data_IF_758819362816
#
_entry.id   IF_758819362816
#
_cell.length_a   1.000
_cell.length_b   1.000
_cell.length_c   1.000
_cell.angle_alpha   90.00
_cell.angle_beta   90.00
_cell.angle_gamma   90.00
#
_symmetry.space_group_name_H-M   'P 1'
#
loop_
_entity.id
_entity.type
_entity.pdbx_description
1 polymer ?
#
# COMPACT_ATOMS: atom_id res chain seq x y z
N UNK A 1 -4.78 16.35 -3.15
CA UNK A 1 -5.32 14.35 -2.13
C UNK A 1 -5.33 13.80 -2.97
N UNK A 2 -5.90 13.12 -3.73
CA UNK A 2 -6.32 12.17 -4.56
C UNK A 2 -4.88 11.92 -5.67
N UNK A 3 -4.52 12.82 -6.10
CA UNK A 3 -3.58 12.53 -7.27
C UNK A 3 -1.96 12.28 -6.34
N UNK A 4 -1.72 12.53 -5.33
CA UNK A 4 -0.49 12.26 -4.66
C UNK A 4 -0.38 10.76 -4.52
N UNK A 5 -1.82 9.77 -4.34
CA UNK A 5 -1.75 8.21 -4.23
C UNK A 5 -2.29 8.01 -5.05
N UNK A 6 -2.83 8.30 -6.22
CA UNK A 6 -2.68 7.62 -7.69
C UNK A 6 -1.46 7.77 -8.45
N UNK A 7 -0.60 8.83 -7.51
CA UNK A 7 0.89 8.90 -8.31
C UNK A 7 1.61 7.51 -7.49
N UNK A 8 1.21 7.47 -6.55
CA UNK A 8 2.21 6.61 -5.88
C UNK A 8 2.13 4.91 -6.01
N UNK A 9 0.49 4.58 -6.19
CA UNK A 9 0.24 3.66 -6.48
C UNK A 9 0.42 3.00 -8.47
N UNK A 10 0.42 4.22 -9.01
CA UNK A 10 0.58 4.39 -10.50
C UNK A 10 1.84 4.35 -10.75
N UNK A 11 2.55 4.77 -9.91
CA UNK A 11 4.31 4.11 -10.00
C UNK A 11 4.76 2.72 -9.83
N UNK A 12 3.57 1.76 -8.98
CA UNK A 12 4.25 0.46 -9.25
C UNK A 12 3.14 -0.40 -9.90
N UNK A 13 2.13 0.37 -10.59
CA UNK A 13 0.77 -0.37 -11.22
C UNK A 13 1.29 -0.06 -13.43
N UNK A 14 2.15 0.94 -13.34
CA UNK A 14 2.17 1.74 -14.48
C UNK A 14 3.72 1.44 -14.79
N UNK A 15 3.87 1.37 -15.78
CA UNK A 15 5.66 0.95 -16.65
C UNK A 15 6.57 1.68 -15.53
N UNK A 16 7.88 1.38 -14.65
CA UNK A 16 8.73 2.30 -13.96
C UNK A 16 9.29 2.98 -14.76
N UNK A 17 9.37 4.40 -15.28
CA UNK A 17 10.80 4.98 -15.97
C UNK A 17 11.61 4.17 -15.20
N UNK A 18 12.45 3.69 -16.42
CA UNK A 18 13.99 2.80 -15.89
C UNK A 18 14.33 3.26 -16.27
N UNK A 19 14.75 3.97 -14.48
CA UNK A 19 15.91 3.92 -13.82
C UNK A 19 16.60 3.30 -13.34
N UNK A 20 17.74 3.44 -13.80
CA UNK A 20 18.92 2.36 -13.28
C UNK A 20 19.15 2.10 -12.28
N UNK A 21 19.13 0.42 -11.53
CA UNK A 21 19.20 0.90 -10.16
C UNK A 21 20.55 1.06 -9.78
N UNK A 22 21.14 0.98 -8.67
CA UNK A 22 22.39 1.51 -7.73
C UNK A 22 23.39 0.14 -8.48
N UNK A 23 24.74 0.73 -8.48
CA UNK A 23 25.62 -0.10 -8.86
C UNK A 23 26.01 -0.59 -7.41
N UNK A 24 26.22 -0.08 -6.64
CA UNK A 24 26.46 -0.37 -5.05
C UNK A 24 25.60 -1.28 -4.53
N UNK A 25 24.44 -1.74 -5.38
CA UNK A 25 23.74 -2.82 -4.91
C UNK A 25 23.98 -4.16 -5.19
N UNK A 26 25.44 -4.57 -5.60
CA UNK A 26 26.31 -5.40 -5.79
C UNK A 26 26.62 -5.57 -4.67
N UNK A 27 27.05 -4.80 -3.67
CA UNK A 27 27.60 -5.40 -2.13
C UNK A 27 26.56 -5.96 -1.59
N UNK A 28 25.55 -6.17 -1.72
CA UNK A 28 24.35 -7.03 -0.66
C UNK A 28 24.49 -8.79 -1.36
N UNK A 29 25.15 -8.81 -1.88
CA UNK A 29 25.94 -10.43 -2.19
C UNK A 29 26.88 -10.48 -0.98
N UNK A 30 27.74 -9.77 -0.64
CA UNK A 30 28.32 -10.05 0.73
C UNK A 30 27.96 -10.10 1.65
N UNK A 31 27.13 -8.78 2.25
CA UNK A 31 26.61 -8.11 3.22
C UNK A 31 25.71 -9.18 3.73
N UNK A 32 24.75 -9.61 3.03
CA UNK A 32 24.02 -10.72 3.35
C UNK A 32 24.13 -11.66 3.20
N UNK A 33 25.26 -12.37 2.76
CA UNK A 33 25.55 -13.99 2.53
C UNK A 33 24.95 -15.05 3.21
N UNK A 34 24.92 -14.36 4.34
CA UNK A 34 24.13 -15.59 5.35
C UNK A 34 22.29 -15.23 5.92
N UNK A 35 22.08 -14.86 5.11
CA UNK A 35 20.88 -14.52 5.29
C UNK A 35 20.11 -15.19 4.05
N UNK A 36 19.98 -14.06 2.94
CA UNK A 36 19.66 -13.93 1.63
C UNK A 36 19.85 -13.21 0.66
N UNK A 37 21.12 -13.77 0.04
CA UNK A 37 21.66 -12.76 -0.70
C UNK A 37 21.18 -11.87 -1.94
N UNK A 38 20.42 -12.88 -2.84
CA UNK A 38 20.10 -12.45 -3.89
C UNK A 38 18.87 -11.78 -3.79
N UNK A 39 18.31 -12.34 -2.98
CA UNK A 39 16.80 -11.34 -2.47
C UNK A 39 17.03 -9.85 -1.45
N UNK A 40 17.80 -9.91 -1.03
CA UNK A 40 18.69 -8.40 -0.47
C UNK A 40 18.77 -7.53 -1.06
N UNK A 41 19.73 -8.22 -2.66
CA UNK A 41 20.46 -7.54 -3.50
C UNK A 41 19.11 -7.06 -4.20
N UNK A 42 18.14 -7.87 -4.93
CA UNK A 42 17.44 -7.19 -5.63
C UNK A 42 16.09 -6.39 -4.48
N UNK A 43 15.84 -6.25 -3.59
CA UNK A 43 15.13 -5.35 -2.90
C UNK A 43 15.92 -4.13 -3.01
N UNK A 44 17.38 -3.94 -2.52
CA UNK A 44 18.57 -2.76 -2.84
C UNK A 44 18.02 -2.33 -3.85
N UNK A 45 17.82 -3.04 -5.28
CA UNK A 45 17.99 -2.57 -6.44
C UNK A 45 16.33 -1.81 -7.07
N UNK A 46 15.33 -2.61 -6.58
CA UNK A 46 13.89 -2.33 -6.34
C UNK A 46 13.85 -0.79 -6.01
N UNK A 47 14.43 -0.91 -4.59
CA UNK A 47 14.36 0.56 -3.63
C UNK A 47 14.71 1.51 -4.20
N UNK A 48 16.20 1.39 -5.25
CA UNK A 48 16.96 2.39 -5.36
C UNK A 48 16.19 2.92 -6.83
N UNK A 49 15.78 2.01 -7.63
CA UNK A 49 15.25 2.61 -9.11
C UNK A 49 13.59 3.23 -8.59
N UNK A 50 12.87 2.69 -7.76
CA UNK A 50 12.07 3.78 -6.40
C UNK A 50 12.40 4.45 -6.29
N UNK A 51 13.46 4.90 -5.55
CA UNK A 51 13.93 6.21 -5.25
C UNK A 51 13.89 7.22 -6.11
N UNK A 52 14.60 7.19 -6.86
CA UNK A 52 15.05 7.36 -8.06
C UNK A 52 13.62 7.95 -9.25
N UNK A 53 12.46 7.35 -8.95
CA UNK A 53 11.64 7.51 -9.63
C UNK A 53 10.35 9.31 -9.28
N UNK A 54 10.93 8.88 -7.82
CA UNK A 54 10.12 10.68 -6.98
C UNK A 54 10.61 11.39 -7.06
N UNK A 55 9.93 12.53 -6.95
CA UNK A 55 10.12 13.90 -7.01
C UNK A 55 11.52 14.21 -5.64
N UNK A 56 11.54 13.52 -4.50
CA UNK A 56 11.94 13.94 -4.07
C UNK A 56 13.64 13.97 -4.65
N UNK A 57 13.57 12.61 -5.37
CA UNK A 57 15.13 12.67 -6.12
C UNK A 57 16.07 13.83 -6.31
N UNK A 58 14.73 14.43 -7.78
CA UNK A 58 15.60 15.93 -8.34
C UNK A 58 15.52 16.83 -7.35
N UNK A 59 15.42 16.84 -5.94
CA UNK A 59 15.83 17.79 -4.79
C UNK A 59 16.35 17.18 -4.21
N UNK A 60 17.58 16.50 -4.23
CA UNK A 60 18.83 15.97 -3.44
C UNK A 60 18.07 15.10 -2.27
N UNK A 61 16.81 14.49 -2.40
CA UNK A 61 16.83 13.39 -1.39
C UNK A 61 16.46 14.21 -0.13
N UNK A 62 16.01 15.27 0.16
CA UNK A 62 15.81 15.60 1.18
C UNK A 62 14.47 15.31 1.58
N UNK A 63 13.74 14.90 2.42
CA UNK A 63 12.87 14.60 2.97
C UNK A 63 12.27 16.05 4.17
N UNK A 64 12.54 17.07 3.05
CA UNK A 64 11.65 18.15 3.47
C UNK A 64 9.91 18.30 3.82
N UNK A 65 9.17 19.24 4.14
CA UNK A 65 8.20 19.41 3.98
C UNK A 65 7.26 18.91 2.77
N UNK A 66 8.03 19.57 1.70
CA UNK A 66 7.18 19.29 0.35
C UNK A 66 7.69 18.12 -0.16
N UNK A 67 8.56 17.17 0.29
CA UNK A 67 8.52 15.58 0.18
C UNK A 67 8.37 14.53 1.42
N UNK A 68 8.15 14.98 2.48
CA UNK A 68 7.51 13.78 3.11
C UNK A 68 6.98 12.86 2.98
N UNK A 69 6.23 13.15 2.16
CA UNK A 69 5.09 11.69 1.31
C UNK A 69 6.17 10.84 0.71
N UNK A 70 6.54 11.35 -0.04
CA UNK A 70 7.81 10.45 -0.60
C UNK A 70 8.71 9.81 0.47
N UNK A 71 8.98 10.31 1.19
CA UNK A 71 9.84 9.56 2.25
C UNK A 71 9.27 8.15 2.89
N UNK A 72 7.93 9.06 3.57
CA UNK A 72 6.82 8.20 4.11
C UNK A 72 6.35 6.97 3.58
N UNK A 73 6.74 6.97 2.21
CA UNK A 73 6.13 6.20 1.13
C UNK A 73 7.37 5.54 1.33
N UNK A 74 8.48 5.59 0.93
CA UNK A 74 9.86 4.71 0.98
C UNK A 74 9.77 3.75 2.29
N UNK A 75 9.84 4.66 3.41
CA UNK A 75 9.68 3.59 4.38
C UNK A 75 8.71 2.48 4.47
N UNK A 76 7.20 2.64 3.87
CA UNK A 76 6.52 1.88 4.16
C UNK A 76 7.15 0.82 2.60
N UNK A 77 7.59 1.45 1.53
CA UNK A 77 7.74 -0.09 0.92
C UNK A 77 8.90 -0.82 1.38
N UNK A 78 9.66 -0.11 1.81
CA UNK A 78 11.06 -0.94 2.16
C UNK A 78 10.04 -2.14 3.56
N UNK A 79 9.14 -1.45 4.61
CA UNK A 79 8.92 -2.56 5.53
C UNK A 79 8.18 -3.58 4.78
N UNK A 80 7.25 -2.86 3.84
CA UNK A 80 7.00 -4.33 3.16
C UNK A 80 7.69 -5.21 2.85
N UNK A 81 8.65 -4.83 2.00
CA UNK A 81 9.43 -5.41 1.17
C UNK A 81 10.46 -6.59 1.75
N UNK A 82 10.93 -6.30 3.11
CA UNK A 82 11.61 -6.54 3.90
C UNK A 82 10.68 -8.27 4.44
N UNK A 83 9.53 -7.70 5.24
CA UNK A 83 8.43 -8.75 5.63
C UNK A 83 7.82 -9.46 4.67
N UNK A 84 7.63 -9.57 3.22
CA UNK A 84 7.33 -10.02 2.41
C UNK A 84 8.07 -11.43 1.81
N UNK A 85 10.11 -11.07 1.85
CA UNK A 85 10.44 -12.07 1.70
C UNK A 85 11.27 -12.44 2.91
N UNK A 86 10.99 -12.32 4.20
CA UNK A 86 11.11 -12.73 5.68
C UNK A 86 12.81 -12.29 5.81
N UNK A 87 13.16 -11.61 5.19
CA UNK A 87 14.47 -10.58 5.40
C UNK A 87 14.41 -9.86 6.92
N UNK A 88 13.61 -9.52 7.30
CA UNK A 88 13.05 -8.37 8.56
C UNK A 88 13.38 -9.82 10.03
N UNK A 89 13.65 -10.84 9.76
CA UNK A 89 13.63 -11.93 11.04
C UNK A 89 15.46 -11.72 11.22
N UNK A 90 16.02 -11.42 10.61
CA UNK A 90 17.50 -11.20 10.98
C UNK A 90 18.23 -9.69 10.62
N UNK A 91 17.37 -8.60 10.27
CA UNK A 91 17.91 -7.15 10.00
C UNK A 91 16.49 -6.75 10.13
N UNK A 92 16.77 -5.15 11.00
CA UNK A 92 15.97 -4.32 11.21
C UNK A 92 15.80 -3.09 10.00
N UNK A 93 15.15 -2.55 9.39
CA UNK A 93 14.95 -1.61 8.44
C UNK A 93 15.56 -0.23 8.61
N UNK A 94 16.55 0.00 9.35
CA UNK A 94 17.22 0.96 9.97
C UNK A 94 18.43 0.13 9.32
N UNK A 95 18.84 -0.17 9.69
CA UNK A 95 19.77 -1.26 9.27
C UNK A 95 20.02 -1.72 7.83
N UNK A 96 19.28 -2.32 7.36
CA UNK A 96 19.36 -2.38 5.78
C UNK A 96 19.46 -0.94 4.74
N UNK A 97 18.79 -0.15 5.48
CA UNK A 97 18.64 1.14 4.70
C UNK A 97 20.32 2.23 4.91
N UNK A 98 20.41 1.50 6.19
CA UNK A 98 22.08 2.25 6.12
C UNK A 98 22.86 1.86 5.30
N UNK A 99 22.69 0.23 5.25
CA UNK A 99 23.88 -0.67 4.02
C UNK A 99 23.19 0.41 2.89
N UNK A 100 22.17 0.22 2.61
CA UNK A 100 21.96 0.77 1.05
C UNK A 100 23.10 2.29 0.87
N UNK A 101 22.39 3.10 2.09
CA UNK A 101 23.53 4.75 1.77
C UNK A 101 24.53 4.95 1.65
N UNK A 102 25.10 3.44 2.37
CA UNK A 102 26.75 3.60 2.23
C UNK A 102 27.52 2.87 1.04
N UNK A 103 26.88 2.27 0.23
CA UNK A 103 26.85 1.04 -0.83
C UNK A 103 26.40 2.04 -2.06
N UNK A 104 24.68 2.59 -2.28
CA UNK A 104 24.11 3.30 -3.37
C UNK A 104 24.89 4.34 -3.17
N UNK A 105 25.92 5.26 -2.90
CA UNK A 105 26.22 6.65 -3.19
C UNK A 105 25.88 7.16 -4.41
N UNK A 106 25.78 6.60 -5.07
CA UNK A 106 25.45 7.02 -6.56
C UNK A 106 23.81 7.53 -7.30
N UNK A 107 22.80 6.70 -6.18
CA UNK A 107 21.55 7.21 -6.06
C UNK A 107 21.62 8.19 -4.81
N UNK A 108 21.53 7.35 -3.65
CA UNK A 108 21.61 8.14 -2.17
C UNK A 108 22.25 8.49 -1.89
N UNK A 109 21.67 9.95 -1.92
CA UNK A 109 22.91 11.24 -1.27
C UNK A 109 22.86 10.61 0.15
N UNK A 110 24.36 11.00 0.84
CA UNK A 110 24.33 10.52 2.58
C UNK A 110 23.88 11.71 2.87
N UNK A 111 23.31 12.75 2.55
CA UNK A 111 22.48 13.90 3.05
C UNK A 111 21.10 13.66 3.69
N UNK A 112 20.86 12.40 3.18
CA UNK A 112 19.41 11.72 3.24
C UNK A 112 18.93 11.51 5.16
N UNK A 113 18.59 11.98 5.78
CA UNK A 113 17.91 12.00 7.39
C UNK A 113 17.65 10.49 7.24
N UNK A 114 18.67 10.22 7.87
CA UNK A 114 18.05 8.82 8.36
C UNK A 114 16.91 8.92 9.26
N UNK A 115 16.04 9.92 9.65
CA UNK A 115 14.91 10.28 10.54
C UNK A 115 13.49 9.47 10.40
N UNK A 116 14.15 9.14 8.47
CA UNK A 116 12.41 8.85 8.17
C UNK A 116 12.01 7.32 7.89
N UNK A 117 13.53 6.61 7.87
CA UNK A 117 12.93 5.43 7.45
C UNK A 117 13.77 4.48 8.84
N UNK A 118 12.30 3.90 9.38
CA UNK A 118 12.00 3.05 10.87
C UNK A 118 11.57 1.85 10.83
N UNK A 119 11.64 0.77 11.52
CA UNK A 119 10.62 -0.04 11.96
C UNK A 119 8.98 -0.08 11.86
N UNK A 120 8.05 -0.17 11.37
CA UNK A 120 6.68 -0.37 11.30
C UNK A 120 6.23 -1.53 12.14
N UNK A 121 5.76 -1.34 13.08
CA UNK A 121 5.25 -2.03 13.59
C UNK A 121 4.00 -3.06 13.22
N UNK A 122 4.18 -4.55 13.46
CA UNK A 122 3.72 -5.56 12.32
C UNK A 122 1.80 -5.00 11.92
N UNK A 123 0.99 -5.20 13.53
CA UNK A 123 -0.56 -4.74 13.05
C UNK A 123 -0.31 -3.32 12.03
N UNK A 124 0.58 -2.24 12.33
CA UNK A 124 0.24 -0.95 11.25
C UNK A 124 0.48 -1.70 10.14
N UNK A 125 1.87 -2.04 9.74
CA UNK A 125 2.14 -2.28 8.52
C UNK A 125 1.02 -2.93 7.60
N UNK A 126 0.23 -4.25 8.29
CA UNK A 126 -0.75 -4.66 7.84
C UNK A 126 -1.95 -3.77 7.46
N UNK A 127 -2.55 -2.82 8.56
CA UNK A 127 -3.50 -2.35 7.97
C UNK A 127 -3.11 -1.29 6.68
N UNK A 128 -1.74 -0.63 7.14
CA UNK A 128 -1.17 -0.31 5.93
C UNK A 128 -1.04 -0.95 4.47
N UNK A 129 -0.83 -1.99 4.26
CA UNK A 129 -0.93 -2.68 3.12
C UNK A 129 -2.26 -3.24 2.74
N UNK A 130 -3.29 -3.02 3.43
CA UNK A 130 -4.66 -3.53 3.39
C UNK A 130 -5.24 -2.21 2.95
N UNK A 131 -4.83 -0.69 2.56
CA UNK A 131 -5.01 0.39 2.80
C UNK A 131 -4.39 0.68 0.98
N UNK A 132 -3.40 0.26 1.14
CA UNK A 132 -2.09 0.34 -0.22
C UNK A 132 -3.50 -0.60 -0.94
N UNK A 133 -3.67 -1.32 -0.57
CA UNK A 133 -4.63 -2.65 -1.85
C UNK A 133 -5.56 -2.02 -2.39
N UNK A 134 -6.14 -1.55 -1.23
CA UNK A 134 -7.55 -1.11 -1.99
C UNK A 134 -7.61 0.51 -2.82
N UNK A 135 -6.64 1.37 -2.81
CA UNK A 135 -7.07 2.17 -3.51
C UNK A 135 -5.42 2.09 -4.66
N UNK A 136 -4.94 0.96 -4.94
CA UNK A 136 -4.30 0.46 -5.91
C UNK A 136 -5.74 -0.19 -6.89
N UNK A 137 -6.40 -0.80 -6.39
CA UNK A 137 -7.93 -1.36 -7.10
C UNK A 137 -9.09 0.20 -8.00
N UNK A 138 -8.36 0.99 -6.82
CA UNK A 138 -9.20 2.01 -7.23
C UNK A 138 -8.50 2.51 -8.55
N UNK A 139 -7.12 3.13 -8.48
CA UNK A 139 -6.07 3.55 -9.29
C UNK A 139 -6.12 2.59 -10.48
N UNK A 140 -6.40 0.91 -10.59
CA UNK A 140 -6.77 0.72 -11.76
C UNK A 140 -8.14 0.85 -12.11
N UNK A 141 -9.21 0.75 -11.96
CA UNK A 141 -10.67 0.47 -11.84
C UNK A 141 -10.51 1.89 -12.72
N UNK A 142 -9.79 2.90 -11.90
CA UNK A 142 -10.15 4.22 -13.14
C UNK A 142 -8.92 4.38 -14.19
N UNK A 143 -7.93 4.23 -14.51
CA UNK A 143 -7.29 3.44 -15.14
C UNK A 143 -8.13 2.96 -16.44
N UNK A 144 -8.66 2.03 -16.46
CA UNK A 144 -9.64 1.44 -17.68
C UNK A 144 -10.97 1.78 -17.54
N UNK A 145 -11.25 2.60 -16.84
CA UNK A 145 -12.80 4.15 -17.08
C UNK A 145 -12.41 5.18 -17.83
N UNK A 146 -11.46 5.65 -17.51
CA UNK A 146 -10.94 7.16 -18.40
C UNK A 146 -9.67 6.37 -19.96
N UNK A 147 -9.85 5.31 -20.41
CA UNK A 147 -8.97 5.02 -21.36
C UNK A 147 -10.30 4.96 -23.10
N UNK A 148 -9.98 5.87 -23.64
CA UNK A 148 -10.58 5.36 -24.88
C UNK A 148 -10.46 4.39 -25.82
N UNK A 149 -10.85 2.97 -25.01
CA UNK A 149 -10.73 1.85 -25.61
C UNK A 149 -12.18 1.29 -25.64
N UNK A 150 -12.15 0.81 -27.06
CA UNK A 150 -13.63 -0.37 -26.97
C UNK A 150 -13.58 -1.65 -26.29
N UNK A 151 -12.26 -1.89 -25.61
CA UNK A 151 -12.69 -2.68 -24.73
C UNK A 151 -14.19 -3.23 -23.64
N UNK A 152 -14.56 -4.58 -24.19
CA UNK A 152 -15.61 -5.08 -23.12
C UNK A 152 -14.93 -5.15 -21.98
N UNK A 153 -15.67 -4.32 -20.98
CA UNK A 153 -15.67 -4.47 -19.73
C UNK A 153 -15.74 -5.67 -19.02
N UNK A 154 -14.99 -5.74 -17.73
CA UNK A 154 -14.70 -7.28 -17.24
C UNK A 154 -14.71 -7.18 -15.55
N UNK A 155 -14.30 -8.05 -14.91
CA UNK A 155 -14.34 -8.20 -13.64
C UNK A 155 -12.87 -7.38 -12.72
N UNK A 156 -12.08 -7.10 -13.60
CA UNK A 156 -11.04 -5.63 -13.36
C UNK A 156 -11.55 -4.30 -12.89
N UNK A 157 -12.86 -4.40 -13.30
CA UNK A 157 -13.28 -3.24 -12.77
C UNK A 157 -14.26 -3.01 -11.91
N UNK A 158 -14.32 -4.22 -11.22
CA UNK A 158 -14.85 -4.41 -9.87
C UNK A 158 -13.58 -4.38 -8.46
N UNK A 159 -14.07 -3.87 -7.30
CA UNK A 159 -13.51 -4.44 -5.77
C UNK A 159 -13.24 -5.68 -5.63
N UNK A 160 -12.39 -6.36 -5.38
CA UNK A 160 -12.11 -7.93 -5.55
C UNK A 160 -13.00 -8.24 -4.17
N UNK A 161 -13.26 -9.58 -3.71
CA UNK A 161 -13.77 -10.09 -2.54
C UNK A 161 -13.06 -9.57 -1.13
N UNK A 162 -11.39 -9.48 -1.15
CA UNK A 162 -10.71 -9.49 -0.38
C UNK A 162 -10.80 -7.90 0.38
N UNK A 163 -11.00 -7.14 -0.87
CA UNK A 163 -11.05 -5.30 -0.44
C UNK A 163 -12.38 -5.43 0.41
N UNK A 164 -13.31 -6.21 -0.58
CA UNK A 164 -14.78 -5.83 -0.05
C UNK A 164 -15.20 -6.08 1.64
N UNK A 165 -14.42 -7.52 2.39
CA UNK A 165 -14.21 -7.98 3.03
C UNK A 165 -13.74 -7.08 3.97
N UNK A 166 -12.39 -6.27 3.83
CA UNK A 166 -11.56 -6.25 4.38
C UNK A 166 -12.38 -4.34 4.80
N UNK A 167 -12.99 -3.86 3.74
CA UNK A 167 -13.64 -2.82 4.30
C UNK A 167 -15.14 -3.03 4.90
N UNK A 168 -15.85 -3.98 5.09
CA UNK A 168 -16.71 -4.56 6.08
C UNK A 168 -15.90 -5.21 7.44
N UNK A 169 -15.08 -5.76 7.19
CA UNK A 169 -14.22 -5.55 8.89
C UNK A 169 -14.01 -4.60 9.49
N UNK A 170 -13.39 -3.57 8.79
CA UNK A 170 -12.90 -2.00 9.43
C UNK A 170 -13.40 -0.68 9.34
N UNK A 171 -14.71 -0.68 8.63
CA UNK A 171 -15.53 0.44 8.52
C UNK A 171 -15.90 0.53 9.74
N UNK A 172 -16.47 -0.30 10.67
CA UNK A 172 -17.42 -0.35 11.73
C UNK A 172 -16.85 -0.05 12.79
N UNK A 173 -15.40 0.04 12.81
CA UNK A 173 -14.35 -0.03 13.75
C UNK A 173 -14.09 1.53 13.92
N UNK A 174 -14.26 2.25 12.91
CA UNK A 174 -13.51 3.58 12.89
C UNK A 174 -15.17 4.96 13.83
N UNK A 175 -15.84 4.38 14.01
CA UNK A 175 -17.01 4.42 15.10
C UNK A 175 -16.28 5.71 16.31
N UNK A 176 -15.99 6.66 16.24
CA UNK A 176 -15.75 8.19 17.14
C UNK A 176 -14.52 8.29 17.22
N UNK A 177 -13.48 7.69 16.81
CA UNK A 177 -12.17 8.12 17.05
C UNK A 177 -11.52 8.52 15.19
N UNK A 178 -10.47 9.72 15.72
CA UNK A 178 -9.65 10.40 14.83
C UNK A 178 -8.85 9.88 14.34
N UNK A 179 -8.19 8.22 14.78
CA UNK A 179 -7.37 8.04 13.92
C UNK A 179 -6.80 7.75 12.21
N UNK A 180 -5.67 8.07 12.23
CA UNK A 180 -5.14 8.26 10.33
C UNK A 180 -5.65 7.06 9.98
N UNK A 181 -5.76 5.64 10.50
CA UNK A 181 -6.28 4.84 9.67
C UNK A 181 -7.75 4.85 9.61
N UNK A 182 -8.75 5.60 10.24
CA UNK A 182 -9.86 5.70 9.92
C UNK A 182 -10.37 6.89 8.89
N UNK A 183 -8.95 7.86 9.07
CA UNK A 183 -9.07 8.98 7.82
C UNK A 183 -8.71 8.44 6.43
N UNK A 184 -8.02 7.59 6.20
CA UNK A 184 -7.68 7.07 5.24
C UNK A 184 -8.71 6.14 4.61
N UNK A 185 -9.03 5.30 5.26
CA UNK A 185 -10.30 4.40 5.14
C UNK A 185 -11.28 5.18 3.99
N UNK A 186 -11.81 5.99 5.28
CA UNK A 186 -12.63 7.31 4.48
C UNK A 186 -11.99 7.97 3.51
N UNK A 187 -11.14 8.49 3.39
CA UNK A 187 -10.81 8.59 1.98
C UNK A 187 -10.63 7.43 0.71
N UNK A 188 -10.15 6.43 1.10
CA UNK A 188 -11.06 5.69 0.31
C UNK A 188 -12.22 5.55 -0.24
N UNK A 189 -13.39 5.60 0.52
CA UNK A 189 -14.80 5.60 0.58
C UNK A 189 -14.80 6.61 -0.47
N UNK A 190 -14.52 8.40 0.01
CA UNK A 190 -14.81 9.01 -0.67
C UNK A 190 -14.57 8.88 -2.32
N UNK A 191 -13.61 8.48 -2.09
CA UNK A 191 -13.04 8.43 -4.22
C UNK A 191 -13.11 7.09 -4.32
N UNK A 192 -13.84 6.10 -3.88
CA UNK A 192 -14.49 4.88 -4.89
C UNK A 192 -15.84 5.61 -5.55
N UNK A 193 -16.69 5.96 -4.31
CA UNK A 193 -17.89 6.50 -4.61
C UNK A 193 -18.08 7.86 -5.64
N UNK A 194 -16.95 8.79 -6.31
CA UNK A 194 -16.47 9.47 -6.96
C UNK A 194 -16.60 8.46 -8.28
N UNK A 195 -16.08 7.43 -8.14
CA UNK A 195 -15.88 6.55 -9.69
C UNK A 195 -17.40 6.90 -10.41
N UNK A 196 -18.40 6.36 -9.53
CA UNK A 196 -19.67 5.96 -9.62
C UNK A 196 -20.24 6.64 -10.96
N UNK A 197 -19.93 8.11 -11.28
CA UNK A 197 -19.99 9.32 -12.17
C UNK A 197 -19.63 8.70 -13.22
N UNK A 198 -18.11 8.21 -13.44
CA UNK A 198 -17.53 7.44 -14.37
C UNK A 198 -17.97 6.62 -15.18
N UNK A 199 -18.24 5.26 -14.18
CA UNK A 199 -19.27 4.38 -14.50
C UNK A 199 -20.77 4.46 -15.16
N UNK A 200 -21.26 5.49 -14.83
CA UNK A 200 -22.53 6.04 -15.65
C UNK A 200 -22.58 6.72 -16.84
N UNK A 201 -21.36 7.59 -17.60
CA UNK A 201 -20.92 7.71 -18.30
C UNK A 201 -20.64 6.67 -19.13
N UNK A 202 -19.61 5.96 -19.05
CA UNK A 202 -19.59 4.61 -19.95
C UNK A 202 -21.20 3.87 -20.04
N UNK A 203 -22.14 4.14 -19.36
CA UNK A 203 -22.83 3.27 -19.86
C UNK A 203 -23.11 1.73 -18.86
N UNK A 204 -24.67 1.04 -18.99
CA UNK A 204 -24.69 0.32 -18.26
C UNK A 204 -24.36 -0.94 -18.35
N UNK A 205 -23.13 -1.49 -19.47
CA UNK A 205 -22.15 -2.54 -19.21
C UNK A 205 -21.23 -2.09 -18.81
N UNK A 206 -20.81 -1.33 -18.11
CA UNK A 206 -20.06 -0.72 -16.85
C UNK A 206 -20.46 -0.58 -15.76
N UNK A 207 -21.75 -0.31 -15.33
CA UNK A 207 -21.97 0.28 -14.30
C UNK A 207 -22.83 -1.23 -13.46
N UNK A 208 -22.99 -1.69 -14.24
CA UNK A 208 -23.09 -3.45 -13.56
C UNK A 208 -21.25 -4.11 -12.41
N UNK A 209 -20.37 -3.66 -12.91
CA UNK A 209 -19.24 -3.88 -12.43
C UNK A 209 -19.04 -2.77 -10.96
N UNK A 210 -19.66 -1.68 -10.68
CA UNK A 210 -19.72 -0.62 -9.48
C UNK A 210 -20.50 -1.62 -8.74
N UNK A 211 -19.69 -1.89 -7.32
CA UNK A 211 -20.04 -2.42 -5.85
C UNK A 211 -20.65 -1.33 -5.07
N UNK A 212 -21.68 -1.27 -4.33
CA UNK A 212 -21.83 -0.40 -3.41
C UNK A 212 -21.13 -0.63 -2.00
N UNK A 213 -20.65 0.07 -1.71
CA UNK A 213 -19.69 -0.23 -0.24
C UNK A 213 -20.96 0.49 0.88
N UNK A 214 -20.86 -1.06 1.76
CA UNK A 214 -21.48 -0.77 3.08
C UNK A 214 -21.82 0.23 3.45
N UNK A 215 -22.98 0.67 3.89
CA UNK A 215 -23.36 1.78 4.99
C UNK A 215 -22.54 1.41 6.01
N UNK A 216 -22.02 2.52 7.39
CA UNK A 216 -22.11 1.51 8.79
C UNK A 216 -23.09 2.94 9.20
N UNK A 217 -23.94 2.47 9.53
CA UNK A 217 -24.98 2.91 10.45
C UNK A 217 -24.59 2.90 12.22
N UNK A 218 -24.46 4.15 12.62
CA UNK A 218 -23.90 3.38 14.47
C UNK A 218 -24.68 2.67 15.41
N UNK A 219 -25.91 2.22 14.67
CA UNK A 219 -26.36 1.54 15.69
C UNK A 219 -27.15 0.11 15.12
N UNK A 220 -26.32 -0.73 14.08
CA UNK A 220 -26.68 -1.91 13.79
C UNK A 220 -25.36 -2.56 13.69
N UNK A 221 -25.35 -3.67 14.52
CA UNK A 221 -24.62 -5.08 14.27
C UNK A 221 -24.98 -5.50 13.06
N UNK A 222 -24.02 -5.75 12.28
CA UNK A 222 -23.77 -5.98 10.81
C UNK A 222 -24.41 -8.12 11.04
N UNK A 223 -25.98 -8.02 10.52
CA UNK A 223 -26.32 -9.38 10.27
C UNK A 223 -24.86 -9.49 9.21
N UNK A 224 -24.98 -10.71 9.18
CA UNK A 224 -23.67 -11.06 7.84
C UNK A 224 -25.16 -11.35 6.65
N UNK A 225 -24.55 -10.92 6.09
CA UNK A 225 -26.09 -11.43 4.73
C UNK A 225 -25.21 -12.81 3.78
N UNK A 226 -25.21 -13.90 4.81
CA UNK A 226 -25.29 -14.82 4.49
C UNK A 226 -25.27 -15.34 3.12
N UNK A 227 -24.89 -14.96 2.37
CA UNK A 227 -24.94 -16.16 1.11
C UNK A 227 -24.81 -17.22 1.79
N UNK A 228 -25.80 -17.96 1.80
CA UNK A 228 -26.45 -19.77 2.22
C UNK A 228 -25.21 -20.33 1.15
N UNK A 229 -24.33 -21.11 1.73
CA UNK A 229 -24.37 -22.30 2.25
C UNK A 229 -23.32 -22.60 3.21
N UNK A 230 -23.29 -23.04 4.42
CA UNK A 230 -22.56 -24.00 5.49
C UNK A 230 -21.21 -23.29 5.95
N UNK A 231 -21.47 -22.97 7.06
CA UNK A 231 -20.41 -23.43 8.06
C UNK A 231 -20.52 -21.98 8.95
N UNK A 232 -20.86 -21.70 9.78
CA UNK A 232 -20.47 -20.85 10.70
C UNK A 232 -19.19 -21.41 11.72
N UNK A 233 -18.14 -20.94 12.28
CA UNK A 233 -17.62 -20.88 13.97
C UNK A 233 -17.08 -19.50 13.76
N UNK A 234 -17.56 -17.95 14.41
CA UNK A 234 -16.65 -16.77 14.26
C UNK A 234 -15.97 -17.17 15.69
N UNK A 235 -14.97 -17.45 15.25
CA UNK A 235 -13.78 -17.46 16.43
C UNK A 235 -12.70 -16.26 17.07
N UNK A 236 -13.42 -15.43 17.05
CA UNK A 236 -12.91 -13.54 17.30
C UNK A 236 -13.30 -13.41 18.38
N UNK A 237 -14.17 -14.07 19.38
CA UNK A 237 -14.66 -13.95 20.97
C UNK A 237 -13.32 -13.92 21.68
N UNK A 238 -12.53 -14.86 21.66
CA UNK A 238 -11.47 -15.22 22.61
C UNK A 238 -10.46 -14.08 22.95
N UNK A 239 -10.01 -13.96 22.04
CA UNK A 239 -8.56 -13.23 22.22
C UNK A 239 -8.89 -11.86 22.94
N UNK A 240 -9.86 -10.99 23.85
CA UNK A 240 -10.06 -9.97 24.43
C UNK A 240 -10.20 -9.95 25.83
N UNK A 241 -10.19 -10.97 26.50
CA UNK A 241 -10.01 -11.16 28.11
C UNK A 241 -9.26 -12.32 28.22
N UNK A 242 -7.44 -11.83 28.41
CA UNK A 242 -6.97 -12.04 29.08
C UNK A 242 -5.75 -11.66 28.96
N UNK A 243 -6.12 -9.85 29.44
CA UNK A 243 -5.12 -8.78 30.41
C UNK A 243 -5.84 -8.14 31.63
N UNK A 244 -6.46 -8.76 32.52
CA UNK A 244 -6.13 -8.26 34.51
C UNK A 244 -6.19 -9.33 34.72
N UNK A 245 -5.00 -10.03 35.03
CA UNK A 245 -4.10 -9.43 36.62
C UNK A 245 -3.14 -10.16 36.71
#
# INVERSE_FOLDING_TARGET
>A
MIKNYIYYAGILVNDRPSSQPSDGCTSFLTIYASIDAKIAKDICKDFTELYSSLPLYKNNGKCDPNHKNDCKFLNYWLNYKLRENNIYRNVCVNEFYNNMERQCKDIIPVVTSLDYIYDIYEDDLNKMNKLYKLHEQISKIYSILIKDSEEEPNSSLSLSEESLEYYRIFSPMCNGNSREFCKALQDFKDKYKQLYSIFQRRGEKYTKYYIELPEVNNNIILTPLLCTVGGLIPLLGILYKVKKL
#
